data_IF_929567152193
#
_entry.id   IF_929567152193
#
_cell.length_a   1.000
_cell.length_b   1.000
_cell.length_c   1.000
_cell.angle_alpha   90.00
_cell.angle_beta   90.00
_cell.angle_gamma   90.00
#
_symmetry.space_group_name_H-M   'P 1'
#
loop_
_entity.id
_entity.type
_entity.pdbx_description
1 polymer ?
#
# COMPACT_ATOMS: atom_id res chain seq x y z
N UNK A 1 -41.06 -41.22 -10.32
CA UNK A 1 -40.63 -39.83 -10.50
C UNK A 1 -40.10 -38.98 -11.56
N UNK A 2 -40.62 -38.28 -12.29
CA UNK A 2 -39.67 -38.15 -13.43
C UNK A 2 -39.81 -36.76 -13.60
N UNK A 3 -38.71 -36.12 -13.06
CA UNK A 3 -38.55 -34.57 -13.06
C UNK A 3 -38.19 -34.45 -15.11
N UNK A 4 -38.16 -34.16 -15.75
CA UNK A 4 -38.27 -33.52 -16.89
C UNK A 4 -36.83 -33.38 -17.33
N UNK A 5 -36.15 -33.87 -18.31
CA UNK A 5 -34.52 -33.64 -18.37
C UNK A 5 -33.84 -32.11 -18.21
N UNK A 6 -34.80 -31.52 -19.13
CA UNK A 6 -34.70 -29.84 -19.29
C UNK A 6 -34.79 -29.04 -17.59
N UNK A 7 -35.35 -29.53 -16.60
CA UNK A 7 -35.35 -29.40 -15.58
C UNK A 7 -33.88 -29.24 -14.54
N UNK A 8 -33.54 -30.55 -15.08
CA UNK A 8 -31.96 -31.08 -14.46
C UNK A 8 -31.18 -30.38 -14.83
N UNK A 9 -31.24 -29.99 -16.51
CA UNK A 9 -29.87 -28.96 -16.82
C UNK A 9 -29.97 -27.72 -16.02
N UNK A 10 -31.29 -26.77 -16.36
CA UNK A 10 -31.21 -25.52 -15.36
C UNK A 10 -30.89 -25.80 -13.59
N UNK A 11 -31.14 -26.79 -13.27
CA UNK A 11 -30.64 -27.48 -11.63
C UNK A 11 -29.19 -27.23 -11.65
N UNK A 12 -28.36 -27.74 -12.51
CA UNK A 12 -27.26 -27.98 -12.74
C UNK A 12 -26.39 -26.53 -13.40
N UNK A 13 -26.97 -25.76 -14.33
CA UNK A 13 -26.19 -24.93 -14.61
C UNK A 13 -26.70 -23.63 -13.77
N UNK A 14 -27.71 -23.23 -13.02
CA UNK A 14 -27.79 -22.78 -12.07
C UNK A 14 -26.62 -22.62 -10.47
N UNK A 15 -26.19 -24.17 -10.39
CA UNK A 15 -25.10 -24.23 -9.54
C UNK A 15 -23.94 -24.17 -9.60
N UNK A 16 -23.68 -24.05 -11.26
CA UNK A 16 -22.39 -23.58 -11.75
C UNK A 16 -22.23 -22.15 -11.64
N UNK A 17 -23.44 -21.53 -11.66
CA UNK A 17 -23.14 -19.80 -11.51
C UNK A 17 -23.29 -19.47 -10.27
N UNK A 18 -23.83 -20.19 -9.23
CA UNK A 18 -23.72 -20.20 -7.88
C UNK A 18 -22.26 -20.05 -7.19
N UNK A 19 -21.46 -21.54 -7.81
CA UNK A 19 -20.17 -21.35 -7.26
C UNK A 19 -19.45 -20.79 -8.17
N UNK A 20 -19.36 -20.54 -9.15
CA UNK A 20 -18.62 -19.10 -9.86
C UNK A 20 -18.91 -17.84 -8.89
N UNK A 21 -19.70 -17.57 -8.78
CA UNK A 21 -20.08 -16.57 -8.07
C UNK A 21 -19.41 -16.23 -6.53
N UNK A 22 -19.56 -17.50 -5.68
CA UNK A 22 -18.97 -17.64 -4.02
C UNK A 22 -17.59 -17.66 -4.67
N UNK A 23 -17.21 -18.43 -5.94
CA UNK A 23 -15.84 -18.31 -5.90
C UNK A 23 -14.90 -16.89 -6.05
N UNK A 24 -15.40 -16.17 -6.76
CA UNK A 24 -15.22 -14.66 -7.12
C UNK A 24 -15.57 -14.00 -5.99
N UNK A 25 -16.24 -14.36 -5.31
CA UNK A 25 -16.48 -13.55 -3.57
C UNK A 25 -15.20 -13.22 -2.91
N UNK A 26 -15.24 -14.85 -2.86
CA UNK A 26 -14.08 -15.23 -2.16
C UNK A 26 -12.89 -15.34 -2.58
N UNK A 27 -12.05 -15.47 -3.35
CA UNK A 27 -11.07 -14.89 -3.92
C UNK A 27 -10.68 -13.57 -4.37
N UNK A 28 -11.52 -12.88 -4.73
CA UNK A 28 -11.45 -11.61 -4.90
C UNK A 28 -11.22 -10.60 -3.27
N UNK A 29 -11.85 -11.06 -2.82
CA UNK A 29 -11.92 -10.71 -1.20
C UNK A 29 -10.65 -10.69 -0.56
N UNK A 30 -10.52 -12.16 -1.06
CA UNK A 30 -8.86 -12.29 -0.07
C UNK A 30 -7.74 -11.43 -0.68
N UNK A 31 -7.51 -11.56 -1.86
CA UNK A 31 -6.68 -10.72 -2.71
C UNK A 31 -6.94 -9.18 -2.60
N UNK A 32 -8.25 -8.68 -2.39
CA UNK A 32 -8.03 -7.42 -1.98
C UNK A 32 -7.78 -7.16 -0.89
N UNK A 33 -7.88 -8.40 0.17
CA UNK A 33 -7.28 -7.62 1.78
C UNK A 33 -5.82 -7.92 1.62
N UNK A 34 -5.08 -8.78 0.76
CA UNK A 34 -3.93 -9.19 0.99
C UNK A 34 -3.04 -7.78 -0.04
N UNK A 35 -3.38 -7.40 -0.69
CA UNK A 35 -3.30 -6.22 -1.68
C UNK A 35 -3.32 -5.26 -0.80
N UNK A 36 -4.24 -4.74 0.03
CA UNK A 36 -4.26 -3.34 0.79
C UNK A 36 -3.62 -3.55 2.31
N UNK A 37 -2.89 -4.64 2.73
CA UNK A 37 -2.19 -5.20 3.75
C UNK A 37 -0.45 -5.01 2.95
N UNK A 38 -0.64 -5.45 1.75
CA UNK A 38 0.64 -5.37 0.79
C UNK A 38 0.76 -3.65 0.73
N UNK A 39 0.40 -3.02 0.01
CA UNK A 39 0.37 -1.65 0.01
C UNK A 39 0.03 -0.68 1.11
N UNK A 40 0.03 -0.75 2.42
CA UNK A 40 0.22 -0.48 3.73
C UNK A 40 1.71 -0.56 4.21
N UNK A 41 1.82 -2.23 4.26
CA UNK A 41 3.65 -2.23 4.51
C UNK A 41 4.27 -1.78 3.13
N UNK A 42 3.96 -1.72 2.18
CA UNK A 42 5.10 -0.72 1.42
C UNK A 42 5.14 0.99 1.81
N UNK A 43 4.23 1.52 2.08
CA UNK A 43 3.72 2.72 2.88
C UNK A 43 4.52 2.84 4.05
N UNK A 44 4.57 1.78 5.24
CA UNK A 44 5.01 1.81 6.28
C UNK A 44 6.53 1.70 6.21
N UNK A 45 7.06 0.96 4.96
CA UNK A 45 8.25 0.55 4.62
C UNK A 45 8.95 2.18 4.11
N UNK A 46 8.35 3.46 3.33
CA UNK A 46 8.87 4.17 2.99
C UNK A 46 8.55 5.02 4.18
N UNK A 47 7.92 5.62 5.33
CA UNK A 47 8.12 6.17 5.98
C UNK A 47 9.46 5.78 7.17
N UNK A 48 9.42 4.59 7.35
CA UNK A 48 10.86 4.15 8.34
C UNK A 48 11.77 4.75 6.80
N UNK A 49 12.35 4.16 6.04
CA UNK A 49 12.95 5.03 5.35
C UNK A 49 13.47 6.23 5.23
N UNK A 50 12.52 7.50 5.52
CA UNK A 50 12.33 8.53 5.25
C UNK A 50 12.79 9.24 6.99
N UNK A 51 12.17 8.69 7.95
CA UNK A 51 13.36 8.53 9.15
C UNK A 51 14.92 8.42 9.26
N UNK A 52 15.22 7.08 8.10
CA UNK A 52 16.80 7.14 8.09
C UNK A 52 17.15 8.51 7.32
N UNK A 53 16.54 8.68 6.15
CA UNK A 53 16.65 10.27 5.35
C UNK A 53 17.48 11.15 6.61
N UNK A 54 16.42 11.36 7.47
CA UNK A 54 16.56 12.49 8.72
C UNK A 54 17.63 12.14 9.54
N UNK A 55 18.05 10.90 9.75
CA UNK A 55 19.14 10.81 10.46
C UNK A 55 20.33 11.04 9.94
N UNK A 56 20.14 10.13 8.95
CA UNK A 56 21.28 10.33 7.73
C UNK A 56 22.09 11.69 7.59
N UNK A 57 20.89 12.85 7.26
CA UNK A 57 20.88 13.84 7.03
C UNK A 57 21.53 14.67 8.19
N UNK A 58 20.94 14.28 9.58
CA UNK A 58 21.53 15.28 11.09
C UNK A 58 23.12 14.81 11.23
N UNK A 59 23.44 13.43 11.28
CA UNK A 59 24.91 13.14 11.69
C UNK A 59 25.31 13.56 10.21
N UNK A 60 24.92 13.39 8.84
CA UNK A 60 25.81 14.00 8.22
C UNK A 60 26.44 15.35 8.71
N UNK A 61 25.70 16.61 9.48
CA UNK A 61 26.04 17.61 10.28
C UNK A 61 27.12 17.87 10.63
N UNK A 62 27.38 16.88 11.39
CA UNK A 62 28.68 16.53 12.36
C UNK A 62 30.08 16.69 11.54
N UNK A 63 29.83 15.94 10.65
CA UNK A 63 31.35 14.98 9.83
C UNK A 63 32.05 16.13 9.20
N UNK A 64 33.22 15.68 9.05
CA UNK A 64 34.13 16.44 8.18
C UNK A 64 33.80 16.18 7.03
N UNK A 65 34.19 17.60 6.34
CA UNK A 65 33.43 18.35 4.74
C UNK A 65 33.45 16.77 3.66
N UNK A 66 34.15 15.94 3.51
CA UNK A 66 34.11 15.23 2.51
C UNK A 66 32.80 14.31 2.50
N UNK A 67 33.28 13.78 3.99
CA UNK A 67 32.17 12.91 4.91
C UNK A 67 30.61 13.21 4.92
N UNK A 68 30.59 14.43 5.16
CA UNK A 68 29.44 15.25 5.15
C UNK A 68 28.70 15.29 3.86
N UNK A 69 29.15 15.87 2.86
CA UNK A 69 29.17 16.25 1.30
C UNK A 69 28.45 14.74 0.54
N UNK A 70 29.33 13.11 0.81
CA UNK A 70 28.61 12.44 0.61
C UNK A 70 27.39 11.61 1.59
N UNK A 71 26.93 11.55 2.22
CA UNK A 71 25.92 11.55 3.19
C UNK A 71 24.80 12.22 3.03
N UNK A 72 25.38 13.55 2.96
CA UNK A 72 23.86 14.38 2.42
C UNK A 72 23.47 13.97 0.88
N UNK A 73 24.62 13.78 0.25
CA UNK A 73 24.37 13.19 -1.03
C UNK A 73 23.28 12.06 -1.48
N UNK A 74 23.90 11.14 -0.58
CA UNK A 74 23.26 9.93 -0.07
C UNK A 74 22.00 10.00 0.33
N UNK A 75 21.84 10.50 0.96
CA UNK A 75 20.17 10.99 1.66
C UNK A 75 19.22 11.50 1.03
N UNK A 76 20.00 12.35 0.08
CA UNK A 76 18.61 13.03 -1.03
C UNK A 76 18.76 12.00 -2.26
N UNK A 77 19.55 10.94 -2.23
CA UNK A 77 18.67 9.75 -3.21
C UNK A 77 17.56 9.19 -2.37
N UNK A 78 18.02 8.95 -1.39
CA UNK A 78 17.28 7.63 -0.67
C UNK A 78 16.16 8.49 -0.28
N UNK A 79 16.25 9.62 -0.28
CA UNK A 79 14.95 10.53 -0.26
C UNK A 79 13.73 10.28 -1.82
N UNK A 80 14.39 10.24 -2.58
CA UNK A 80 14.09 10.13 -4.12
C UNK A 80 13.50 9.04 -4.53
N UNK A 81 13.92 8.31 -3.37
CA UNK A 81 13.22 6.47 -3.75
C UNK A 81 12.01 6.59 -2.98
N UNK A 82 11.75 7.31 -2.08
CA UNK A 82 10.48 7.16 -1.41
C UNK A 82 9.62 8.19 -1.91
N UNK A 83 9.99 8.93 -2.58
CA UNK A 83 9.11 9.73 -3.70
C UNK A 83 8.34 8.64 -4.59
N UNK A 84 9.37 8.02 -5.00
CA UNK A 84 9.13 7.13 -5.71
C UNK A 84 8.13 5.93 -5.30
N UNK A 85 8.31 5.33 -4.15
CA UNK A 85 7.64 4.40 -3.46
C UNK A 85 6.25 5.10 -2.91
N UNK A 86 6.44 6.22 -2.86
CA UNK A 86 4.95 7.26 -2.69
C UNK A 86 4.16 7.14 -4.02
N UNK A 87 4.85 7.27 -5.29
CA UNK A 87 3.97 6.76 -6.64
C UNK A 87 3.97 5.78 -6.88
N UNK A 88 4.42 4.59 -6.34
CA UNK A 88 3.97 3.10 -6.52
C UNK A 88 3.13 2.89 -5.49
N UNK A 89 2.69 3.10 -3.94
CA UNK A 89 1.39 3.15 -2.96
C UNK A 89 0.68 3.68 -3.67
N UNK A 90 0.19 4.97 -4.12
CA UNK A 90 -1.11 5.26 -5.26
C UNK A 90 -1.37 4.40 -6.05
N UNK A 91 -0.21 4.10 -6.91
CA UNK A 91 -0.47 2.99 -8.00
C UNK A 91 -0.77 2.16 -7.79
N UNK A 92 -0.43 1.22 -6.91
CA UNK A 92 -1.21 -0.01 -6.57
C UNK A 92 -2.61 0.23 -6.02
N UNK A 93 -2.44 0.93 -4.92
CA UNK A 93 -3.73 1.23 -4.39
C UNK A 93 -5.16 1.80 -5.53
N UNK A 94 -5.12 2.41 -6.37
CA UNK A 94 -5.79 3.52 -7.30
C UNK A 94 -6.05 2.40 -8.79
N UNK A 95 -5.05 0.99 -9.03
CA UNK A 95 -4.68 0.49 -9.78
C UNK A 95 -5.59 -1.32 -9.27
N UNK A 96 -4.86 -1.76 -8.65
CA UNK A 96 -4.96 -3.03 -7.77
C UNK A 96 -5.91 -3.29 -6.82
N UNK A 97 -5.98 -2.29 -6.01
CA UNK A 97 -6.75 -2.75 -4.79
C UNK A 97 -8.30 -1.93 -4.94
N UNK A 98 -8.48 -0.51 -5.52
CA UNK A 98 -9.91 -0.39 -5.83
C UNK A 98 -10.69 -1.24 -6.57
N UNK A 99 -10.06 -1.46 -7.65
CA UNK A 99 -10.69 -2.71 -8.66
C UNK A 99 -10.86 -3.76 -7.87
N UNK A 100 -10.43 -4.30 -7.48
CA UNK A 100 -10.42 -5.76 -6.58
C UNK A 100 -11.74 -5.21 -5.53
N UNK A 101 -11.86 -4.55 -4.66
CA UNK A 101 -12.85 -3.76 -3.84
C UNK A 101 -13.89 -3.54 -5.01
N UNK A 102 -14.21 -3.00 -5.62
CA UNK A 102 -15.42 -3.13 -6.75
C UNK A 102 -16.37 -3.93 -6.77
N UNK A 103 -15.22 -5.07 -7.05
CA UNK A 103 -16.22 -6.43 -7.06
C UNK A 103 -17.48 -7.17 -6.00
N UNK A 104 -17.11 -6.54 -5.25
CA UNK A 104 -17.96 -6.60 -4.04
C UNK A 104 -19.46 -6.51 -3.97
N UNK A 105 -19.31 -5.38 -4.77
CA UNK A 105 -20.47 -4.65 -5.59
C UNK A 105 -21.28 -5.31 -6.44
N UNK A 106 -20.39 -5.81 -7.76
CA UNK A 106 -20.93 -6.56 -8.84
C UNK A 106 -21.28 -8.18 -8.36
N UNK A 107 -20.63 -8.81 -6.76
CA UNK A 107 -20.76 -9.88 -7.04
C UNK A 107 -22.53 -9.94 -6.33
N UNK A 108 -22.51 -8.95 -5.35
CA UNK A 108 -23.82 -8.81 -4.57
C UNK A 108 -24.88 -8.72 -5.42
N UNK A 109 -24.71 -7.69 -6.28
CA UNK A 109 -25.77 -7.91 -7.52
C UNK A 109 -26.33 -8.98 -8.26
N UNK A 110 -25.12 -9.61 -8.84
CA UNK A 110 -25.43 -11.02 -9.49
C UNK A 110 -26.33 -12.56 -8.34
N UNK A 111 -25.80 -12.00 -7.20
CA UNK A 111 -25.71 -12.89 -5.93
C UNK A 111 -27.24 -12.58 -5.94
N UNK A 112 -28.19 -11.22 -6.22
CA UNK A 112 -29.50 -10.52 -6.37
C UNK A 112 -30.21 -11.81 -7.48
N UNK A 113 -29.72 -11.45 -8.39
CA UNK A 113 -29.89 -11.49 -9.91
C UNK A 113 -30.20 -12.85 -10.11
N UNK A 114 -29.59 -14.11 -9.43
CA UNK A 114 -29.33 -15.15 -9.27
C UNK A 114 -30.41 -15.97 -8.45
N UNK A 115 -30.65 -15.45 -7.29
CA UNK A 115 -32.11 -15.81 -6.15
C UNK A 115 -33.16 -15.21 -6.57
N UNK A 116 -33.54 -14.04 -7.55
CA UNK A 116 -34.78 -13.77 -8.49
C UNK A 116 -34.79 -15.15 -9.14
N UNK A 117 -33.86 -15.06 -10.30
CA UNK A 117 -33.97 -16.35 -10.92
C UNK A 117 -34.19 -17.65 -10.65
N UNK A 118 -33.81 -18.43 -9.20
CA UNK A 118 -34.14 -19.07 -8.42
C UNK A 118 -35.70 -19.22 -7.66
N UNK A 119 -35.69 -18.22 -7.20
CA UNK A 119 -37.22 -17.97 -6.91
C UNK A 119 -38.38 -18.35 -7.66
N UNK A 120 -38.10 -17.87 -9.07
CA UNK A 120 -38.99 -17.88 -10.14
C UNK A 120 -39.37 -19.52 -10.37
N UNK A 121 -38.11 -20.12 -10.59
CA UNK A 121 -37.54 -21.86 -11.05
C UNK A 121 -38.48 -22.70 -9.87
N UNK A 122 -38.33 -21.78 -8.67
CA UNK A 122 -39.29 -22.38 -7.48
C UNK A 122 -40.64 -22.84 -7.57
N UNK A 123 -41.08 -21.15 -8.11
CA UNK A 123 -42.48 -21.36 -8.19
C UNK A 123 -43.18 -22.10 -9.50
N UNK A 124 -41.90 -22.07 -10.32
CA UNK A 124 -42.63 -22.91 -11.53
C UNK A 124 -42.88 -24.22 -11.10
N UNK A 125 -41.46 -24.95 -10.25
CA UNK A 125 -41.56 -26.33 -9.67
C UNK A 125 -42.80 -26.70 -8.71
N UNK A 126 -42.88 -25.48 -7.74
CA UNK A 126 -44.18 -25.75 -7.45
C UNK A 126 -45.78 -26.49 -7.88
N UNK A 127 -46.00 -25.18 -8.73
CA UNK A 127 -47.34 -24.88 -9.68
C UNK A 127 -47.46 -26.32 -10.85
N UNK A 128 -46.47 -26.44 -11.12
CA UNK A 128 -45.83 -27.87 -11.99
C UNK A 128 -46.83 -29.02 -10.71
N UNK A 129 -46.04 -29.50 -9.49
CA UNK A 129 -46.24 -30.46 -9.03
C UNK A 129 -47.97 -30.40 -8.31
N UNK A 130 -48.35 -29.06 -7.76
CA UNK A 130 -49.46 -28.68 -7.87
C UNK A 130 -50.75 -29.14 -8.92
N UNK A 131 -50.49 -29.62 -10.04
CA UNK A 131 -51.67 -29.12 -11.09
C UNK A 131 -51.07 -30.83 -11.16
N UNK A 132 -50.06 -31.23 -11.32
CA UNK A 132 -50.44 -33.00 -11.33
C UNK A 132 -50.91 -33.84 -10.02
N UNK A 133 -50.96 -33.23 -8.83
CA UNK A 133 -51.55 -33.76 -7.68
C UNK A 133 -53.41 -33.45 -8.05
N UNK A 134 -53.32 -32.33 -8.18
CA UNK A 134 -54.99 -31.80 -9.12
C UNK A 134 -55.38 -32.76 -10.32
N UNK A 135 -54.92 -33.33 -11.42
CA UNK A 135 -55.20 -34.08 -11.71
C UNK A 135 -55.11 -35.68 -11.37
N UNK A 136 -54.48 -36.02 -10.13
CA UNK A 136 -55.09 -36.63 -10.27
C UNK A 136 -55.74 -37.14 -9.00
N UNK A 137 -56.66 -36.35 -8.57
CA UNK A 137 -57.20 -36.14 -7.17
C UNK A 137 -58.80 -36.02 -7.81
N UNK A 138 -58.38 -35.11 -8.63
CA UNK A 138 -60.21 -34.16 -9.64
C UNK A 138 -59.91 -34.65 -10.96
N UNK A 139 -59.65 -35.77 -11.38
CA UNK A 139 -59.67 -35.50 -12.84
C UNK A 139 -61.30 -35.16 -13.83
N UNK A 140 -62.17 -35.10 -13.26
CA UNK A 140 -63.55 -34.37 -13.88
C UNK A 140 -63.34 -32.99 -13.48
N UNK A 141 -62.65 -32.50 -12.74
CA UNK A 141 -62.85 -30.97 -12.61
C UNK A 141 -62.30 -30.45 -13.20
N UNK A 142 -62.59 -29.91 -14.41
CA UNK A 142 -61.87 -29.33 -16.27
C UNK A 142 -61.91 -28.07 -15.30
N UNK A 143 -62.40 -27.17 -15.01
CA UNK A 143 -62.45 -25.72 -14.47
C UNK A 143 -61.00 -25.38 -13.41
N UNK A 144 -61.35 -26.09 -12.50
CA UNK A 144 -60.09 -25.81 -11.90
C UNK A 144 -58.46 -26.19 -12.09
N UNK A 145 -58.96 -27.48 -12.83
CA UNK A 145 -57.74 -28.24 -13.55
C UNK A 145 -57.33 -26.86 -14.70
N UNK A 146 -58.06 -26.36 -15.80
CA UNK A 146 -57.24 -25.24 -16.46
C UNK A 146 -57.05 -24.17 -15.96
N UNK A 147 -57.40 -23.86 -14.53
CA UNK A 147 -57.41 -22.68 -13.86
C UNK A 147 -55.93 -23.05 -13.44
N UNK A 148 -55.01 -24.24 -13.11
CA UNK A 148 -53.92 -24.21 -12.75
C UNK A 148 -53.01 -24.40 -13.55
N UNK A 149 -53.53 -24.92 -14.92
CA UNK A 149 -52.89 -24.76 -16.12
C UNK A 149 -52.17 -23.26 -16.19
N UNK A 150 -53.52 -22.30 -16.39
CA UNK A 150 -52.66 -21.10 -17.12
C UNK A 150 -52.04 -20.42 -15.55
N UNK A 151 -52.38 -21.05 -14.45
CA UNK A 151 -51.01 -20.18 -13.51
C UNK A 151 -49.57 -20.85 -13.40
N UNK A 152 -49.42 -21.86 -13.69
CA UNK A 152 -47.82 -22.80 -14.14
C UNK A 152 -48.04 -22.38 -15.37
N UNK A 153 -48.70 -22.04 -16.71
CA UNK A 153 -48.20 -21.11 -17.97
C UNK A 153 -47.61 -19.88 -17.65
N UNK A 154 -48.21 -19.26 -16.47
CA UNK A 154 -47.32 -17.69 -15.76
C UNK A 154 -46.47 -17.88 -15.42
N UNK A 155 -46.17 -19.26 -15.01
CA UNK A 155 -44.77 -18.73 -14.09
C UNK A 155 -43.70 -19.97 -14.81
N UNK A 156 -44.22 -20.64 -15.85
CA UNK A 156 -42.96 -20.78 -16.37
C UNK A 156 -42.44 -19.68 -17.90
N UNK A 157 -43.37 -19.18 -18.01
CA UNK A 157 -42.94 -17.93 -18.36
C UNK A 157 -41.95 -17.24 -17.79
N UNK A 158 -42.48 -16.53 -16.73
CA UNK A 158 -41.55 -16.16 -15.60
C UNK A 158 -40.01 -16.46 -15.51
N UNK A 159 -40.11 -18.28 -15.53
CA UNK A 159 -39.11 -18.54 -15.17
C UNK A 159 -38.13 -18.60 -16.02
N UNK A 160 -38.72 -18.86 -17.43
CA UNK A 160 -37.72 -18.59 -18.39
C UNK A 160 -37.07 -17.57 -18.63
N UNK A 161 -37.86 -16.30 -18.69
CA UNK A 161 -37.69 -14.95 -18.91
C UNK A 161 -36.31 -14.70 -18.01
N UNK A 162 -36.20 -14.63 -16.67
CA UNK A 162 -35.40 -14.50 -15.74
C UNK A 162 -34.59 -15.49 -16.16
N UNK A 163 -34.79 -16.69 -15.88
CA UNK A 163 -33.31 -17.80 -16.88
C UNK A 163 -32.27 -16.81 -17.85
N UNK A 164 -32.82 -17.04 -19.05
CA UNK A 164 -32.39 -15.90 -20.02
C UNK A 164 -31.95 -14.81 -19.54
N UNK A 165 -32.42 -13.80 -18.92
CA UNK A 165 -32.06 -12.45 -18.19
C UNK A 165 -30.54 -12.76 -17.35
N UNK A 166 -30.67 -13.86 -16.72
CA UNK A 166 -29.34 -14.48 -15.67
C UNK A 166 -28.36 -14.74 -16.81
N UNK A 167 -28.40 -15.49 -18.12
CA UNK A 167 -27.55 -16.15 -18.56
C UNK A 167 -27.00 -15.13 -19.46
N UNK A 168 -27.45 -14.14 -20.15
CA UNK A 168 -27.13 -12.67 -21.10
C UNK A 168 -25.97 -11.83 -19.96
N UNK A 169 -26.61 -11.82 -18.61
CA UNK A 169 -26.13 -10.81 -18.10
C UNK A 169 -24.71 -11.92 -17.49
N UNK A 170 -24.62 -13.34 -17.13
CA UNK A 170 -23.72 -13.65 -16.27
C UNK A 170 -22.41 -14.01 -18.01
N UNK A 171 -22.61 -14.28 -18.95
CA UNK A 171 -21.61 -14.00 -19.63
C UNK A 171 -20.87 -12.50 -20.36
N UNK A 172 -21.49 -11.84 -19.73
CA UNK A 172 -21.07 -10.47 -19.86
C UNK A 172 -19.59 -10.11 -18.36
N UNK A 173 -20.37 -11.39 -17.08
CA UNK A 173 -19.73 -10.86 -15.99
C UNK A 173 -18.45 -11.72 -16.00
N UNK A 174 -18.67 -13.24 -16.94
CA UNK A 174 -17.49 -13.95 -17.08
C UNK A 174 -16.09 -13.39 -17.91
N UNK A 175 -17.05 -12.82 -18.87
CA UNK A 175 -16.16 -11.90 -19.49
C UNK A 175 -14.89 -10.64 -18.82
N UNK A 176 -15.87 -9.66 -18.34
CA UNK A 176 -15.87 -9.05 -17.82
C UNK A 176 -14.05 -8.95 -16.58
N UNK A 177 -14.98 -10.38 -15.85
CA UNK A 177 -14.03 -10.83 -15.29
C UNK A 177 -12.44 -11.08 -15.13
N UNK A 178 -12.60 -11.89 -16.91
CA UNK A 178 -11.31 -12.34 -17.28
C UNK A 178 -10.82 -11.25 -18.24
N UNK A 179 -11.50 -10.06 -18.13
CA UNK A 179 -10.36 -8.84 -18.72
C UNK A 179 -9.94 -7.98 -17.44
N UNK A 180 -10.64 -8.19 -16.35
CA UNK A 180 -9.96 -7.31 -15.19
C UNK A 180 -9.05 -8.20 -14.26
N UNK A 181 -8.94 -9.60 -14.16
CA UNK A 181 -8.22 -10.45 -13.92
C UNK A 181 -6.80 -9.73 -14.65
N UNK A 182 -6.65 -9.99 -15.94
CA UNK A 182 -5.60 -9.54 -16.66
C UNK A 182 -5.09 -8.12 -16.33
N UNK A 183 -5.86 -7.46 -16.61
CA UNK A 183 -5.11 -5.75 -16.43
C UNK A 183 -4.95 -5.56 -14.85
N UNK A 184 -5.83 -5.92 -13.56
CA UNK A 184 -4.96 -6.25 -12.54
C UNK A 184 -3.71 -6.64 -11.83
N UNK A 185 -3.22 -7.82 -12.78
CA UNK A 185 -1.95 -8.23 -12.36
C UNK A 185 -0.96 -7.87 -13.43
N UNK A 186 -1.18 -6.76 -14.90
CA UNK A 186 -0.31 -6.30 -15.31
C UNK A 186 -0.35 -4.89 -15.18
N UNK A 187 -1.27 -4.05 -14.25
CA UNK A 187 -1.15 -2.87 -13.87
C UNK A 187 -0.02 -3.35 -12.14
N UNK A 188 -0.40 -4.08 -11.55
CA UNK A 188 0.24 -4.81 -10.49
C UNK A 188 2.11 -4.68 -10.84
N UNK A 189 2.66 -5.80 -11.94
CA UNK A 189 3.40 -6.04 -12.35
C UNK A 189 4.30 -4.76 -13.08
N UNK A 190 3.34 -4.05 -13.54
CA UNK A 190 3.73 -2.49 -14.27
C UNK A 190 4.19 -1.62 -12.98
N UNK A 191 3.56 -1.27 -12.01
CA UNK A 191 3.63 -0.80 -10.91
C UNK A 191 5.24 -0.87 -10.60
N UNK A 192 5.62 -2.35 -10.09
CA UNK A 192 6.67 -2.78 -9.25
C UNK A 192 7.77 -2.44 -10.21
N UNK A 193 7.70 -2.88 -11.45
CA UNK A 193 8.74 -2.98 -12.56
C UNK A 193 9.19 -1.20 -12.67
N UNK A 194 8.43 -0.41 -12.44
CA UNK A 194 8.73 1.27 -12.81
C UNK A 194 8.96 1.46 -11.66
N UNK A 195 8.35 1.05 -9.98
CA UNK A 195 9.63 1.77 -8.78
C UNK A 195 10.96 0.69 -9.02
N UNK A 196 10.77 -0.46 -9.35
CA UNK A 196 12.26 -1.12 -9.55
C UNK A 196 13.00 -0.45 -10.39
N UNK A 197 12.97 -0.13 -11.57
CA UNK A 197 13.88 0.33 -12.39
C UNK A 197 14.57 1.71 -11.54
N UNK A 198 13.84 2.76 -11.25
CA UNK A 198 13.84 3.35 -10.69
C UNK A 198 14.30 3.75 -9.88
N UNK A 199 14.05 2.41 -8.89
CA UNK A 199 14.99 2.69 -7.49
C UNK A 199 16.38 1.84 -7.51
N UNK A 200 16.99 1.15 -8.74
CA UNK A 200 18.15 0.52 -9.13
C UNK A 200 19.40 1.75 -9.81
N UNK A 201 18.11 2.62 -10.26
CA UNK A 201 19.23 3.94 -10.95
C UNK A 201 19.46 4.80 -9.65
N UNK A 202 18.63 4.95 -8.92
CA UNK A 202 19.11 5.89 -7.80
C UNK A 202 19.80 5.07 -6.24
N UNK A 203 19.80 3.99 -6.41
CA UNK A 203 20.80 2.78 -5.51
C UNK A 203 21.69 2.96 -5.74
N UNK A 204 22.11 3.17 -7.26
CA UNK A 204 23.53 2.76 -7.94
C UNK A 204 23.82 4.22 -7.53
N UNK A 205 23.50 5.15 -8.15
CA UNK A 205 23.66 6.89 -7.74
C UNK A 205 24.63 7.34 -5.99
N UNK A 206 23.24 6.20 -5.05
CA UNK A 206 23.57 6.82 -3.83
C UNK A 206 24.97 5.75 -3.33
N UNK A 207 25.17 4.25 -3.71
CA UNK A 207 26.34 4.10 -3.62
C UNK A 207 27.65 4.37 -4.18
N UNK A 208 27.32 5.47 -4.83
CA UNK A 208 28.60 6.27 -5.59
C UNK A 208 28.69 7.18 -4.72
N UNK A 209 27.89 7.90 -4.23
CA UNK A 209 27.84 9.05 -3.39
C UNK A 209 28.86 8.73 -2.44
N UNK A 210 28.91 7.72 -1.57
CA UNK A 210 29.47 6.60 -0.48
C UNK A 210 30.76 6.83 -0.89
N UNK A 211 30.85 6.07 -2.07
CA UNK A 211 32.31 5.29 -2.76
C UNK A 211 33.17 6.52 -3.00
N UNK A 212 32.73 7.48 -3.40
CA UNK A 212 33.71 8.82 -4.16
C UNK A 212 33.97 9.99 -2.72
N UNK A 213 33.60 9.25 -1.62
CA UNK A 213 34.12 9.86 -0.22
C UNK A 213 35.52 10.48 -0.34
N UNK A 214 36.56 11.41 -0.38
CA UNK A 214 37.56 12.07 0.22
C UNK A 214 37.95 11.25 1.34
N UNK A 215 38.22 9.87 1.62
CA UNK A 215 38.87 9.96 3.23
C UNK A 215 40.52 10.47 3.73
N UNK A 216 41.11 11.11 3.06
CA UNK A 216 42.16 11.14 2.84
C UNK A 216 42.39 12.54 3.61
N UNK A 217 41.55 13.48 2.23
CA UNK A 217 41.05 15.20 3.03
C UNK A 217 40.50 15.52 4.03
N UNK A 218 39.82 14.32 4.27
CA UNK A 218 38.66 14.47 5.64
C UNK A 218 40.10 13.94 6.99
N UNK A 219 41.00 12.98 6.67
CA UNK A 219 41.80 12.92 7.42
C UNK A 219 42.67 14.37 7.90
N UNK A 220 43.12 14.59 6.58
CA UNK A 220 43.97 16.19 7.02
C UNK A 220 43.80 16.91 7.89
N UNK A 221 41.62 17.29 7.24
CA UNK A 221 41.34 18.27 7.99
C UNK A 221 41.13 18.12 9.70
N UNK A 222 41.02 16.47 10.11
CA UNK A 222 40.99 16.09 11.34
C UNK A 222 42.66 16.27 11.91
N UNK A 223 43.67 15.70 11.48
CA UNK A 223 45.10 16.05 11.71
C UNK A 223 44.99 17.43 12.16
N UNK A 224 45.14 18.06 11.92
CA UNK A 224 44.90 19.64 11.72
C UNK A 224 44.47 20.15 13.08
N UNK A 225 43.54 19.84 13.25
CA UNK A 225 42.38 20.01 14.09
C UNK A 225 42.97 20.09 15.56
N UNK A 226 43.55 18.55 15.31
CA UNK A 226 44.13 17.77 16.57
C UNK A 226 45.76 18.84 16.67
N UNK A 227 46.61 19.28 15.78
CA UNK A 227 47.51 20.24 15.93
C UNK A 227 46.88 21.69 16.20
N UNK A 228 46.85 22.30 17.39
CA UNK A 228 46.47 23.80 17.48
C UNK A 228 47.58 24.59 16.99
N UNK A 229 47.45 25.38 16.45
CA UNK A 229 48.32 26.32 16.29
C UNK A 229 49.42 26.88 17.44
N UNK A 230 50.98 26.18 16.63
CA UNK A 230 51.75 26.17 17.71
C UNK A 230 51.87 27.46 18.81
N UNK A 231 52.67 26.78 19.95
CA UNK A 231 52.60 28.25 21.36
C UNK A 231 53.55 28.68 20.81
N UNK A 232 54.32 28.80 19.66
CA UNK A 232 55.01 29.76 18.51
C UNK A 232 54.59 31.41 18.83
N UNK A 233 53.38 31.35 18.48
CA UNK A 233 52.86 32.63 18.33
C UNK A 233 52.87 33.98 19.70
N UNK A 234 52.94 32.79 21.00
CA UNK A 234 53.36 33.77 21.91
C UNK A 234 54.47 34.22 22.28
N UNK A 235 55.52 33.20 22.31
CA UNK A 235 57.10 33.72 21.97
C UNK A 235 57.24 34.66 20.90
N UNK A 236 56.66 34.76 19.60
CA UNK A 236 56.79 36.13 19.29
C UNK A 236 56.83 37.52 19.25
N UNK A 237 55.69 37.42 20.23
CA UNK A 237 54.80 38.25 20.64
C UNK A 237 55.81 39.31 21.82
N UNK A 238 56.66 38.29 23.09
CA UNK A 238 57.11 38.47 23.67
C UNK A 238 58.21 38.40 23.64
N UNK A 239 59.15 38.40 22.82
CA UNK A 239 60.51 38.68 21.63
C UNK A 239 60.07 40.04 20.88
N UNK A 240 58.97 40.29 20.74
CA UNK A 240 58.79 41.57 19.92
C UNK A 240 58.78 42.92 20.80
N UNK A 241 58.13 42.83 22.00
CA UNK A 241 57.82 43.34 22.99
C UNK A 241 59.41 43.77 23.97
N UNK A 242 59.75 42.32 24.21
CA UNK A 242 61.52 42.84 24.65
C UNK A 242 62.62 43.73 23.87
N UNK A 243 62.26 43.96 22.54
CA UNK A 243 63.27 44.64 21.76
C UNK A 243 62.65 46.24 21.56
N UNK A 244 61.36 46.59 22.20
CA UNK A 244 61.06 47.70 21.99
C UNK A 244 60.99 48.30 23.57
N UNK A 245 61.16 47.74 24.68
CA UNK A 245 61.66 47.99 25.74
C UNK A 245 62.43 49.40 26.44
N UNK A 246 63.59 49.34 25.66
CA UNK A 246 64.34 50.90 25.93
C UNK A 246 64.81 51.65 25.07
N UNK A 247 63.39 51.99 24.27
CA UNK A 247 63.21 53.44 23.94
C UNK A 247 62.39 53.93 23.76
N UNK A 248 61.74 54.34 25.06
CA UNK A 248 60.33 54.97 25.35
C UNK A 248 60.16 55.60 26.95
N UNK A 249 61.36 55.97 27.34
CA UNK A 249 60.91 57.29 28.59
C UNK A 249 60.39 58.99 28.03
N UNK A 250 59.37 59.39 28.07
CA UNK A 250 58.30 60.68 27.53
C UNK A 250 57.45 60.61 26.95
N UNK A 251 56.13 61.18 28.54
CA UNK A 251 55.25 62.31 28.44
C UNK A 251 54.07 61.02 27.58
N UNK A 252 52.85 61.24 27.74
CA UNK A 252 52.23 62.56 29.29
C UNK A 252 50.58 62.41 29.18
N UNK A 253 49.75 61.75 29.74
CA UNK A 253 48.62 62.35 30.18
C UNK A 253 47.62 61.75 28.61
N UNK A 254 46.55 60.92 28.50
CA UNK A 254 45.46 61.25 30.15
C UNK A 254 43.85 60.30 30.02
N UNK A 255 43.13 60.01 30.53
CA UNK A 255 41.50 59.75 30.74
C UNK A 255 40.99 58.34 30.87
N UNK A 256 40.74 57.52 31.40
CA UNK A 256 39.37 56.99 31.65
C UNK A 256 38.42 56.71 30.38
N UNK A 257 37.62 55.54 30.77
CA UNK A 257 36.26 55.08 29.43
C UNK A 257 35.65 53.89 30.55
N UNK A 258 34.61 53.66 30.88
CA UNK A 258 33.76 52.60 31.11
C UNK A 258 32.69 52.05 30.48
N UNK A 259 32.19 50.67 30.73
CA UNK A 259 32.07 49.97 31.46
C UNK A 259 31.84 48.35 31.70
N UNK A 260 31.37 47.72 32.65
CA UNK A 260 30.27 46.43 32.52
C UNK A 260 29.31 46.05 31.25
N UNK A 261 29.04 44.89 31.32
CA UNK A 261 29.40 43.30 31.60
C UNK A 261 27.80 42.99 31.04
N UNK A 262 28.03 41.40 31.13
CA UNK A 262 27.22 40.05 31.61
C UNK A 262 26.74 38.95 29.93
N UNK A 263 27.78 37.81 30.46
CA UNK A 263 27.04 36.43 30.08
C UNK A 263 25.31 36.14 30.70
N UNK A 264 24.68 35.33 30.42
CA UNK A 264 24.69 33.94 30.53
C UNK A 264 24.27 32.70 29.64
N UNK A 265 23.86 31.70 30.31
CA UNK A 265 24.14 30.38 29.68
C UNK A 265 22.97 29.79 29.23
N UNK A 266 21.77 29.35 28.45
CA UNK A 266 21.31 28.00 28.64
C UNK A 266 20.92 27.19 26.48
N UNK A 267 21.66 25.65 26.96
CA UNK A 267 20.94 25.20 27.52
C UNK A 267 18.93 24.40 27.08
N UNK A 268 18.96 23.64 26.18
CA UNK A 268 17.73 22.52 25.92
C UNK A 268 18.10 21.43 25.15
N UNK A 269 18.29 20.63 25.80
CA UNK A 269 17.67 19.21 25.52
C UNK A 269 16.45 19.12 24.47
N UNK A 270 17.24 17.68 23.85
CA UNK A 270 16.52 17.11 22.84
C UNK A 270 15.81 16.04 23.50
N UNK A 271 14.08 16.25 23.05
CA UNK A 271 13.26 15.40 23.94
C UNK A 271 13.03 14.49 22.00
N UNK A 272 12.95 12.99 22.10
CA UNK A 272 12.34 12.25 21.01
C UNK A 272 11.54 11.40 21.45
N UNK A 273 10.12 12.11 21.36
CA UNK A 273 9.26 11.34 21.79
C UNK A 273 9.00 10.16 20.29
N UNK A 274 9.19 8.71 20.95
CA UNK A 274 9.39 7.86 20.09
C UNK A 274 7.52 7.07 20.50
N UNK A 275 6.86 7.70 19.32
CA UNK A 275 5.29 6.89 19.40
C UNK A 275 5.53 5.77 18.75
N UNK A 276 6.12 4.59 19.45
CA UNK A 276 5.68 2.79 18.75
C UNK A 276 4.25 2.82 18.80
N UNK A 277 3.65 3.54 17.66
CA UNK A 277 2.60 2.67 17.59
C UNK A 277 2.69 0.96 17.25
N UNK A 278 2.21 0.43 18.15
CA UNK A 278 2.06 -0.77 18.62
C UNK A 278 0.53 -1.38 17.80
N UNK A 279 0.48 -1.42 17.16
CA UNK A 279 -0.81 -2.11 15.81
C UNK A 279 -0.81 -3.80 15.49
N UNK A 280 -1.36 -4.24 16.93
CA UNK A 280 -1.79 -5.48 16.65
C UNK A 280 -2.13 -6.05 15.26
N UNK A 281 -0.82 -6.97 14.74
CA UNK A 281 -1.01 -8.02 13.73
C UNK A 281 -1.73 -9.17 14.11
N UNK A 282 -3.01 -9.00 14.81
CA UNK A 282 -3.87 -10.52 14.58
C UNK A 282 -4.15 -11.07 13.74
N UNK A 283 -3.45 -12.66 14.02
CA UNK A 283 -4.24 -13.78 13.58
C UNK A 283 -3.59 -14.18 11.48
N UNK A 284 -2.62 -14.94 11.41
CA UNK A 284 -2.25 -15.48 10.93
C UNK A 284 -1.34 -16.85 11.07
N UNK A 285 -2.80 -17.50 11.58
CA UNK A 285 -2.21 -18.76 11.92
C UNK A 285 -3.33 -19.56 12.00
N UNK A 286 -3.43 -20.43 10.86
CA UNK A 286 -3.59 -21.71 10.77
C UNK A 286 -3.61 -22.13 9.28
N UNK A 287 -2.60 -22.57 9.04
CA UNK A 287 -2.10 -23.65 7.59
C UNK A 287 -1.20 -24.85 8.37
N UNK A 288 -2.64 -25.41 9.16
CA UNK A 288 -2.05 -27.21 9.28
C UNK A 288 -2.93 -28.28 8.26
N UNK A 289 -2.20 -28.89 7.55
CA UNK A 289 -2.53 -29.93 6.79
C UNK A 289 -3.49 -30.89 7.57
N UNK A 290 -4.43 -31.94 7.87
CA UNK A 290 -4.82 -33.07 8.11
C UNK A 290 -4.88 -34.18 7.17
N UNK A 291 -4.72 -35.02 7.01
CA UNK A 291 -5.16 -35.99 6.22
C UNK A 291 -6.06 -36.98 7.16
N UNK A 292 -7.04 -37.49 6.14
CA UNK A 292 -8.06 -38.54 6.50
C UNK A 292 -9.36 -38.77 6.10
#
# INVERSE_FOLDING_TARGET
>A
MNRNPDSRIRDTQTKQIQESITHVEKHFGDLCQLFAGYVRKTARLRDKADLLVKEVSQYADTETPNLKHGLKNFADQLAKIQDCRQAEVERLEAKVVEPLKTYGSVVKLKRTDLKLTQTAQNREAKQMRQLERMRQRHPSDRQIISQAESELQRATMDATRTTRQLEETIDVFERQKIQDIKKIFMDFVSAEMIFHAKALELYTTAYQQIQNVDEEGDLEVFRTSLHLPDYQSRLDIVHANSRTSLNRTGTSMSKSGTLQSRNPVSQGKRDYDDDEEEDEDEDLEDVTDNEN
#
